data_IF_433455966000
#
_entry.id   IF_433455966000
#
_cell.length_a   1.000
_cell.length_b   1.000
_cell.length_c   1.000
_cell.angle_alpha   90.00
_cell.angle_beta   90.00
_cell.angle_gamma   90.00
#
_symmetry.space_group_name_H-M   'P 1'
#
loop_
_entity.id
_entity.type
_entity.pdbx_description
1 polymer ?
#
# COMPACT_ATOMS: atom_id res chain seq x y z
N UNK A 1 59.54 -29.50 -55.57
CA UNK A 1 59.12 -28.79 -54.44
C UNK A 1 57.90 -28.87 -53.34
N UNK A 2 57.67 -28.90 -52.26
CA UNK A 2 56.86 -29.18 -51.36
C UNK A 2 55.48 -28.85 -51.72
N UNK A 3 54.87 -30.04 -51.27
CA UNK A 3 52.96 -29.83 -51.52
C UNK A 3 52.19 -30.95 -50.82
N UNK A 4 51.42 -30.66 -49.50
CA UNK A 4 50.56 -30.94 -48.88
C UNK A 4 50.48 -32.61 -48.63
N UNK A 5 51.17 -32.76 -47.37
CA UNK A 5 50.15 -33.86 -46.49
C UNK A 5 49.03 -33.43 -45.46
N UNK A 6 47.82 -33.92 -45.61
CA UNK A 6 46.65 -33.70 -44.96
C UNK A 6 46.05 -35.14 -45.34
N UNK A 7 46.08 -36.46 -44.31
CA UNK A 7 44.91 -37.08 -44.30
C UNK A 7 45.44 -39.03 -43.56
N UNK A 8 45.68 -38.37 -42.47
CA UNK A 8 45.41 -39.38 -41.55
C UNK A 8 46.00 -38.96 -39.92
N UNK A 9 45.07 -38.66 -38.92
CA UNK A 9 45.33 -38.78 -37.29
C UNK A 9 44.33 -37.94 -36.49
N UNK A 10 43.04 -37.75 -37.73
CA UNK A 10 41.69 -36.81 -36.71
C UNK A 10 40.78 -38.37 -36.01
N UNK A 11 41.68 -39.24 -35.55
CA UNK A 11 40.38 -40.10 -34.59
C UNK A 11 41.07 -40.77 -33.69
N UNK A 12 41.13 -40.51 -32.54
CA UNK A 12 41.78 -41.49 -31.28
C UNK A 12 42.40 -40.44 -30.25
N UNK A 13 41.34 -39.33 -29.89
CA UNK A 13 41.62 -38.63 -28.42
C UNK A 13 40.51 -38.63 -27.86
N UNK A 14 39.56 -39.09 -28.07
CA UNK A 14 38.26 -38.98 -26.82
C UNK A 14 37.89 -40.59 -26.17
N UNK A 15 37.80 -40.37 -25.17
CA UNK A 15 37.46 -41.46 -24.01
C UNK A 15 38.50 -42.36 -23.82
N UNK A 16 39.45 -42.10 -23.36
CA UNK A 16 39.92 -43.58 -22.54
C UNK A 16 39.58 -42.72 -21.06
N UNK A 17 39.07 -43.72 -20.41
CA UNK A 17 38.67 -43.81 -18.80
C UNK A 17 39.46 -43.19 -17.99
N UNK A 18 40.77 -43.62 -18.43
CA UNK A 18 42.09 -42.46 -17.50
C UNK A 18 42.19 -41.38 -17.74
N UNK A 19 42.27 -40.61 -18.98
CA UNK A 19 41.99 -39.64 -18.54
C UNK A 19 40.93 -38.53 -18.77
N UNK A 20 40.40 -38.89 -17.89
CA UNK A 20 38.54 -38.25 -17.24
C UNK A 20 39.00 -38.62 -15.67
N UNK A 21 39.70 -39.68 -15.21
CA UNK A 21 40.22 -39.87 -13.85
C UNK A 21 41.17 -38.61 -14.02
N UNK A 22 42.77 -38.14 -14.72
CA UNK A 22 43.65 -37.47 -14.24
C UNK A 22 43.10 -35.57 -14.00
N UNK A 23 42.27 -35.53 -15.15
CA UNK A 23 41.20 -34.04 -14.88
C UNK A 23 40.65 -33.89 -13.87
N UNK A 24 39.60 -34.63 -12.82
CA UNK A 24 39.64 -35.05 -11.93
C UNK A 24 40.35 -35.22 -11.03
N UNK A 25 41.40 -35.94 -11.04
CA UNK A 25 42.22 -35.95 -9.87
C UNK A 25 42.69 -34.39 -9.45
N UNK A 26 43.44 -33.70 -10.66
CA UNK A 26 43.96 -31.98 -10.34
C UNK A 26 42.99 -31.21 -10.09
N UNK A 27 41.35 -31.49 -10.69
CA UNK A 27 40.65 -30.10 -9.68
C UNK A 27 40.25 -30.48 -8.53
N UNK A 28 40.34 -31.51 -8.14
CA UNK A 28 40.61 -32.10 -6.68
C UNK A 28 41.26 -31.91 -5.92
N UNK A 29 43.05 -31.52 -5.99
CA UNK A 29 43.94 -31.16 -5.84
C UNK A 29 44.11 -29.60 -5.58
N UNK A 30 43.86 -29.17 -6.66
CA UNK A 30 43.77 -27.58 -6.64
C UNK A 30 42.45 -26.70 -5.67
N UNK A 31 41.19 -27.88 -5.43
CA UNK A 31 40.85 -27.32 -4.34
C UNK A 31 41.21 -27.54 -3.24
N UNK A 32 41.18 -28.82 -2.84
CA UNK A 32 42.33 -29.17 -1.74
C UNK A 32 43.55 -28.08 -1.53
N UNK A 33 44.62 -27.82 -2.54
CA UNK A 33 45.17 -27.02 -2.26
C UNK A 33 44.61 -25.42 -1.68
N UNK A 34 43.62 -24.90 -2.35
CA UNK A 34 43.32 -23.81 -2.20
C UNK A 34 42.17 -24.36 -0.67
N UNK A 35 41.67 -25.00 -0.35
CA UNK A 35 41.10 -25.53 0.98
C UNK A 35 42.13 -24.85 1.96
N UNK A 36 43.16 -25.50 1.68
CA UNK A 36 44.30 -25.61 2.97
C UNK A 36 45.15 -24.10 2.74
N UNK A 37 46.08 -23.59 1.52
CA UNK A 37 46.59 -22.78 1.64
C UNK A 37 45.86 -21.50 1.52
N UNK A 38 44.44 -21.28 1.51
CA UNK A 38 43.41 -20.44 1.10
C UNK A 38 43.31 -19.15 2.40
N UNK A 39 43.91 -18.33 1.85
CA UNK A 39 43.35 -17.20 3.21
C UNK A 39 41.83 -17.34 2.96
N UNK A 40 41.24 -17.42 4.49
CA UNK A 40 39.91 -17.37 4.66
C UNK A 40 39.48 -15.75 4.62
N UNK A 41 38.77 -15.21 3.42
CA UNK A 41 38.61 -13.83 3.69
C UNK A 41 37.83 -13.56 4.77
N UNK A 42 38.54 -12.57 5.43
CA UNK A 42 37.77 -11.96 6.45
C UNK A 42 36.48 -11.82 6.85
N UNK A 43 35.79 -11.77 7.96
CA UNK A 43 34.80 -12.09 8.49
C UNK A 43 34.03 -10.46 7.71
N UNK A 44 33.29 -10.06 6.81
CA UNK A 44 32.36 -8.52 6.88
C UNK A 44 32.81 -7.76 8.25
N UNK A 45 33.28 -6.13 8.23
CA UNK A 45 32.99 -5.67 8.99
C UNK A 45 31.73 -5.25 9.33
N UNK A 46 31.36 -5.77 10.92
CA UNK A 46 29.95 -4.88 11.25
C UNK A 46 29.46 -3.73 10.91
N UNK A 47 27.98 -3.77 10.28
CA UNK A 47 27.63 -2.24 9.49
C UNK A 47 28.04 -1.53 10.20
N UNK A 48 27.92 -0.17 10.32
CA UNK A 48 27.97 0.98 10.55
C UNK A 48 26.81 1.22 11.43
N UNK A 49 27.00 1.35 12.67
CA UNK A 49 25.74 1.93 13.30
C UNK A 49 24.91 3.12 12.92
N UNK A 50 25.98 4.27 12.00
CA UNK A 50 25.41 5.55 11.75
C UNK A 50 24.67 4.86 10.35
N UNK A 51 24.44 3.72 9.90
CA UNK A 51 23.00 3.63 9.20
C UNK A 51 22.30 2.82 9.36
N UNK A 52 21.73 3.69 10.34
CA UNK A 52 20.55 3.35 11.03
C UNK A 52 19.42 3.18 9.74
N UNK A 53 18.62 1.90 10.12
CA UNK A 53 17.32 1.68 9.08
C UNK A 53 16.79 3.04 8.43
N UNK A 54 16.50 3.75 7.40
CA UNK A 54 15.45 4.53 7.14
C UNK A 54 14.37 4.23 7.10
N UNK A 55 13.90 3.26 7.92
CA UNK A 55 12.63 2.71 8.11
C UNK A 55 11.87 2.79 9.13
N UNK A 56 13.06 4.01 10.30
CA UNK A 56 12.36 4.17 11.51
C UNK A 56 11.08 5.61 11.78
N UNK A 57 10.15 4.89 11.77
CA UNK A 57 9.36 6.51 11.48
C UNK A 57 8.09 5.59 10.36
N UNK A 58 7.85 4.57 9.35
CA UNK A 58 7.75 4.09 8.69
C UNK A 58 6.61 3.55 9.03
N UNK A 59 5.95 3.07 10.17
CA UNK A 59 4.84 3.12 10.74
C UNK A 59 4.02 4.07 11.23
N UNK A 60 4.94 5.43 11.56
CA UNK A 60 3.27 6.26 11.89
C UNK A 60 3.06 7.35 10.40
N UNK A 61 4.23 7.12 9.65
CA UNK A 61 3.98 7.16 8.32
C UNK A 61 2.73 6.86 7.53
N UNK A 62 2.73 5.69 7.33
CA UNK A 62 1.58 4.63 6.59
C UNK A 62 0.68 5.07 7.63
N UNK A 63 0.43 5.08 8.76
CA UNK A 63 -0.67 5.29 9.82
C UNK A 63 -0.85 6.46 9.24
N UNK A 64 -0.29 7.75 8.89
CA UNK A 64 -0.46 8.93 8.80
C UNK A 64 -1.29 9.38 7.18
N UNK A 65 -0.77 8.10 6.25
CA UNK A 65 -1.28 8.19 4.87
C UNK A 65 -2.63 7.46 4.58
N UNK A 66 -2.76 5.96 5.59
CA UNK A 66 -4.20 5.75 5.63
C UNK A 66 -4.98 6.52 6.29
N UNK A 67 -4.48 7.39 7.07
CA UNK A 67 -6.03 8.25 8.18
C UNK A 67 -6.31 9.13 7.06
N UNK A 68 -5.45 9.72 6.15
CA UNK A 68 -5.91 10.71 5.25
C UNK A 68 -6.57 10.23 4.30
N UNK A 69 -6.32 8.86 3.73
CA UNK A 69 -6.94 7.71 2.35
C UNK A 69 -8.49 8.03 3.11
N UNK A 70 -8.45 7.04 4.10
CA UNK A 70 -9.40 7.20 4.71
C UNK A 70 -10.60 8.15 5.41
N UNK A 71 -10.29 9.50 5.21
CA UNK A 71 -10.43 10.76 5.79
C UNK A 71 -11.22 10.77 3.89
N UNK A 72 -10.40 11.30 3.37
CA UNK A 72 -10.88 11.58 1.44
C UNK A 72 -11.85 10.53 1.22
N UNK A 73 -11.83 8.89 1.34
CA UNK A 73 -12.88 8.23 1.03
C UNK A 73 -13.93 8.31 1.34
N UNK A 74 -14.24 9.12 2.59
CA UNK A 74 -15.24 9.39 3.61
C UNK A 74 -16.13 11.19 2.78
N UNK A 75 -15.06 11.70 2.63
CA UNK A 75 -15.63 13.15 1.82
C UNK A 75 -15.94 12.80 0.10
N UNK A 76 -15.25 11.82 -0.16
CA UNK A 76 -16.25 11.15 -1.41
C UNK A 76 -17.38 10.85 -1.67
N UNK A 77 -17.45 9.65 -0.56
CA UNK A 77 -18.73 8.99 -0.27
C UNK A 77 -19.83 10.26 0.56
N UNK A 78 -19.28 11.06 1.13
CA UNK A 78 -20.33 12.12 1.51
C UNK A 78 -21.13 12.76 0.43
N UNK A 79 -20.40 13.10 -0.73
CA UNK A 79 -20.50 14.07 -1.77
C UNK A 79 -21.26 13.50 -2.79
N UNK A 80 -20.90 12.02 -3.02
CA UNK A 80 -21.33 11.31 -3.84
C UNK A 80 -22.91 11.04 -3.49
N UNK A 81 -23.41 10.98 -1.97
CA UNK A 81 -24.47 10.73 -1.49
C UNK A 81 -25.32 12.04 -1.48
N UNK A 82 -25.13 13.36 -1.33
CA UNK A 82 -25.60 14.28 -1.66
C UNK A 82 -26.33 14.75 -3.01
N UNK A 83 -24.88 14.55 -4.15
CA UNK A 83 -24.98 14.33 -5.05
C UNK A 83 -26.53 13.95 -6.14
N UNK A 84 -26.54 12.59 -5.09
CA UNK A 84 -27.43 11.21 -5.76
C UNK A 84 -28.81 12.19 -5.10
N UNK A 85 -29.28 12.02 -3.50
CA UNK A 85 -30.23 12.72 -2.79
C UNK A 85 -30.48 14.03 -4.00
N UNK A 86 -29.98 14.57 -4.45
CA UNK A 86 -29.99 16.31 -5.35
C UNK A 86 -30.52 15.63 -6.85
N UNK A 87 -30.30 14.07 -7.73
CA UNK A 87 -30.83 13.67 -8.82
C UNK A 87 -32.07 13.29 -8.29
N UNK A 88 -32.31 12.40 -7.61
CA UNK A 88 -33.64 12.10 -7.12
C UNK A 88 -34.27 13.14 -6.54
N UNK A 89 -34.09 14.13 -6.70
CA UNK A 89 -35.15 15.41 -6.23
C UNK A 89 -35.46 15.11 -4.85
N UNK A 90 -34.57 14.57 -3.72
CA UNK A 90 -35.01 14.28 -2.31
C UNK A 90 -35.03 15.69 -1.59
N UNK A 91 -35.77 15.85 -0.95
CA UNK A 91 -36.08 17.59 0.24
C UNK A 91 -36.43 16.99 1.33
N UNK A 92 -35.73 17.33 2.72
CA UNK A 92 -35.62 17.28 3.62
C UNK A 92 -36.08 18.30 4.46
N UNK A 93 -36.81 18.78 5.21
CA UNK A 93 -37.44 19.94 6.29
C UNK A 93 -36.63 19.84 7.78
N UNK A 94 -36.03 20.53 7.93
CA UNK A 94 -35.75 20.55 9.36
C UNK A 94 -36.95 21.49 10.24
N UNK A 95 -37.44 21.46 11.13
CA UNK A 95 -38.87 22.00 11.92
C UNK A 95 -38.35 22.34 13.60
N UNK A 96 -38.75 23.32 14.18
CA UNK A 96 -38.67 23.40 15.21
C UNK A 96 -40.16 23.16 15.94
N UNK A 97 -40.04 23.18 17.38
CA UNK A 97 -41.44 23.54 18.14
C UNK A 97 -40.64 23.90 19.29
N UNK A 98 -41.31 25.02 19.90
CA UNK A 98 -41.38 25.84 21.18
C UNK A 98 -42.22 25.27 22.35
N UNK A 99 -42.29 25.52 23.35
CA UNK A 99 -42.46 25.27 24.80
C UNK A 99 -44.15 25.57 24.78
N UNK A 100 -44.33 26.87 23.84
CA UNK A 100 -45.77 26.80 23.44
C UNK A 100 -46.56 26.00 22.45
N UNK A 101 -45.31 24.83 21.65
CA UNK A 101 -45.98 23.90 21.01
C UNK A 101 -46.31 24.25 19.88
N UNK A 102 -45.78 25.41 19.01
CA UNK A 102 -45.91 26.32 18.12
C UNK A 102 -44.76 25.41 17.04
N UNK A 103 -44.79 25.12 15.82
CA UNK A 103 -44.49 24.36 15.27
C UNK A 103 -44.12 25.58 13.80
N UNK A 104 -42.80 25.38 13.42
CA UNK A 104 -42.23 26.46 12.52
C UNK A 104 -40.93 25.59 11.59
N UNK A 105 -41.23 25.74 10.08
CA UNK A 105 -39.69 25.24 9.61
C UNK A 105 -38.56 26.31 9.89
N UNK A 106 -37.52 25.78 9.99
CA UNK A 106 -36.18 26.83 10.45
C UNK A 106 -35.45 26.33 8.49
N UNK A 107 -35.49 25.23 8.07
CA UNK A 107 -34.81 25.28 6.70
C UNK A 107 -35.15 23.58 5.99
N UNK A 108 -35.13 23.99 4.60
CA UNK A 108 -34.99 22.88 3.41
C UNK A 108 -33.49 22.58 3.00
N UNK A 109 -33.28 21.30 3.02
CA UNK A 109 -32.44 20.76 2.44
C UNK A 109 -32.48 19.38 1.58
N UNK A 110 -31.73 19.53 0.47
CA UNK A 110 -31.76 18.29 -0.47
C UNK A 110 -30.35 16.98 0.06
N UNK A 111 -30.34 17.11 1.47
CA UNK A 111 -29.98 15.46 2.06
C UNK A 111 -30.29 15.74 3.46
N UNK A 112 -30.61 14.21 3.65
CA UNK A 112 -30.90 13.97 5.24
C UNK A 112 -29.47 14.33 5.93
N UNK A 113 -28.87 14.23 5.63
CA UNK A 113 -27.49 14.11 6.80
C UNK A 113 -26.94 15.57 7.06
N UNK A 114 -27.59 16.49 5.86
CA UNK A 114 -27.23 18.31 6.00
C UNK A 114 -28.46 18.22 6.78
N UNK A 115 -29.34 18.13 7.22
CA UNK A 115 -30.97 18.24 7.94
C UNK A 115 -30.73 17.92 9.40
N UNK A 116 -29.82 16.81 9.20
CA UNK A 116 -29.58 16.04 10.58
C UNK A 116 -28.77 16.90 11.38
N UNK A 117 -27.62 17.26 10.72
CA UNK A 117 -26.24 18.20 10.97
C UNK A 117 -26.57 19.72 11.37
N UNK A 118 -27.79 20.60 10.90
CA UNK A 118 -28.11 21.24 11.11
C UNK A 118 -29.30 20.87 11.89
N UNK A 119 -30.23 20.23 12.72
CA UNK A 119 -31.19 19.67 13.26
C UNK A 119 -30.11 19.66 15.36
N UNK A 120 -28.46 18.71 14.84
CA UNK A 120 -27.73 18.71 15.87
C UNK A 120 -27.38 20.43 16.21
N UNK A 121 -26.70 20.71 15.47
CA UNK A 121 -26.33 22.29 15.68
C UNK A 121 -27.38 23.13 16.46
N UNK A 122 -28.57 23.22 15.98
CA UNK A 122 -29.28 23.93 16.49
C UNK A 122 -29.55 23.31 18.27
N UNK A 123 -30.39 22.15 18.42
CA UNK A 123 -30.29 21.27 19.27
C UNK A 123 -28.58 22.02 20.61
N UNK A 124 -27.60 22.32 20.05
CA UNK A 124 -26.26 22.40 20.65
C UNK A 124 -26.24 24.01 21.33
N UNK A 125 -27.34 24.62 20.44
CA UNK A 125 -27.27 26.13 21.20
C UNK A 125 -28.11 26.58 22.03
N UNK A 126 -28.71 25.09 22.97
CA UNK A 126 -28.95 25.32 24.38
C UNK A 126 -30.16 25.82 24.75
N UNK A 127 -31.39 26.31 23.62
CA UNK A 127 -32.68 26.53 23.63
C UNK A 127 -33.62 25.29 23.87
N UNK A 128 -34.60 25.78 24.53
CA UNK A 128 -35.79 24.89 25.08
C UNK A 128 -36.79 24.58 24.03
N UNK A 129 -35.95 24.33 22.67
CA UNK A 129 -36.73 23.52 21.11
C UNK A 129 -36.84 22.44 21.02
N UNK A 130 -37.22 21.68 20.16
CA UNK A 130 -37.50 20.88 20.17
C UNK A 130 -37.38 20.87 18.45
N UNK A 131 -36.03 20.53 17.93
CA UNK A 131 -35.73 20.18 16.62
C UNK A 131 -36.08 18.88 16.01
N UNK A 132 -36.47 18.59 15.03
CA UNK A 132 -36.52 17.13 14.16
C UNK A 132 -36.52 17.32 12.52
N UNK A 133 -35.92 16.29 12.05
CA UNK A 133 -35.94 16.16 10.68
C UNK A 133 -37.28 15.69 10.02
N UNK A 134 -37.55 15.87 9.14
CA UNK A 134 -38.98 15.43 8.38
C UNK A 134 -38.29 15.38 6.83
N UNK A 135 -39.20 14.26 6.05
CA UNK A 135 -38.93 14.73 4.80
C UNK A 135 -39.92 15.54 4.13
N UNK A 136 -39.58 16.43 3.37
CA UNK A 136 -40.60 17.49 2.54
C UNK A 136 -41.84 16.38 1.96
N UNK A 137 -42.82 16.59 2.41
CA UNK A 137 -44.30 15.92 1.10
C UNK A 137 -44.43 17.17 0.43
N UNK A 138 -44.38 16.47 -0.93
CA UNK A 138 -45.03 17.03 -2.26
C UNK A 138 -46.09 17.86 -1.96
#
# INVERSE_FOLDING_TARGET
>A
MLGLGAGAFAGALLASPTAMWTGAGLVVAALLWYALTGDRPAPAPAPDPAVAPVFSGLGSEVDRILSVAEHQAGEIVADAHTQASRIRGESWVVWRQDDNGNRAEVARVNSRAAADTLATAMEARGHRQLFWVAAAAD
#
